data_IF_868523180717
#
_entry.id   IF_868523180717
#
_cell.length_a   1.000
_cell.length_b   1.000
_cell.length_c   1.000
_cell.angle_alpha   90.00
_cell.angle_beta   90.00
_cell.angle_gamma   90.00
#
_symmetry.space_group_name_H-M   'P 1'
#
loop_
_entity.id
_entity.type
_entity.pdbx_description
1 polymer ?
#
# COMPACT_ATOMS: atom_id res chain seq x y z
N UNK A 1 16.69 9.64 -22.79
CA UNK A 1 16.97 9.87 -21.50
C UNK A 1 16.03 8.26 -21.14
N UNK A 2 16.39 7.10 -20.83
CA UNK A 2 15.19 6.12 -20.46
C UNK A 2 14.51 6.90 -19.81
N UNK A 3 13.06 6.88 -19.17
CA UNK A 3 12.26 7.10 -18.43
C UNK A 3 11.90 5.64 -17.69
N UNK A 4 11.97 5.61 -16.21
CA UNK A 4 11.24 4.27 -15.17
C UNK A 4 9.74 4.88 -14.54
N UNK A 5 9.35 3.98 -14.22
CA UNK A 5 7.70 5.08 -13.32
C UNK A 5 8.07 3.98 -12.26
N UNK A 6 8.52 4.81 -10.89
CA UNK A 6 8.72 4.59 -9.83
C UNK A 6 7.11 4.61 -9.48
N UNK A 7 6.79 3.42 -8.65
CA UNK A 7 5.34 3.37 -7.16
C UNK A 7 5.91 3.59 -5.92
N UNK A 8 5.19 4.75 -5.52
CA UNK A 8 5.71 5.03 -4.09
C UNK A 8 4.31 5.15 -3.28
N UNK A 9 4.36 4.46 -1.83
CA UNK A 9 2.99 5.28 -1.03
C UNK A 9 3.38 6.95 -0.33
N UNK A 10 2.14 7.39 -0.45
CA UNK A 10 2.48 8.94 -0.51
C UNK A 10 1.29 9.56 1.01
N UNK A 11 0.56 8.68 1.55
CA UNK A 11 -0.51 9.67 2.19
C UNK A 11 -0.56 10.02 3.91
N UNK A 12 0.76 9.68 4.14
CA UNK A 12 0.57 9.85 5.67
C UNK A 12 0.79 10.71 6.03
N UNK A 13 0.46 12.20 6.08
CA UNK A 13 0.82 13.11 6.99
C UNK A 13 2.47 13.61 7.46
N UNK A 14 2.01 12.26 8.84
CA UNK A 14 3.24 12.36 9.36
C UNK A 14 4.42 11.52 8.85
N UNK A 15 4.12 10.66 7.95
CA UNK A 15 5.64 9.81 6.97
C UNK A 15 5.58 9.85 6.00
N UNK A 16 6.96 9.93 5.62
CA UNK A 16 8.11 10.53 4.16
C UNK A 16 7.40 9.51 3.86
N UNK A 17 6.95 9.53 2.29
CA UNK A 17 6.74 8.72 1.13
C UNK A 17 7.92 7.92 1.16
N UNK A 18 7.46 6.67 0.84
CA UNK A 18 8.57 5.47 0.29
C UNK A 18 8.27 4.89 -0.62
N UNK A 19 9.70 4.66 -1.63
CA UNK A 19 9.66 4.28 -2.96
C UNK A 19 9.16 2.48 -2.90
N UNK A 20 8.08 1.77 -3.51
CA UNK A 20 8.00 0.83 -3.42
C UNK A 20 8.20 -0.34 -4.31
N UNK A 21 8.35 -0.05 -6.16
CA UNK A 21 9.18 -0.11 -6.86
C UNK A 21 9.07 0.04 -8.12
N UNK A 22 9.93 -0.12 -8.94
CA UNK A 22 10.20 0.10 -10.53
C UNK A 22 9.92 -0.59 -11.41
N UNK A 23 9.18 0.56 -12.17
CA UNK A 23 8.91 -0.31 -13.62
C UNK A 23 9.23 0.20 -15.16
N UNK A 24 9.54 -0.35 -15.64
CA UNK A 24 10.09 0.57 -16.99
C UNK A 24 9.11 0.69 -17.88
N UNK A 25 7.71 -0.26 -17.90
CA UNK A 25 6.45 -0.11 -18.79
C UNK A 25 5.32 0.76 -17.80
N UNK A 26 4.94 1.75 -18.29
CA UNK A 26 3.83 2.31 -17.53
C UNK A 26 2.54 2.02 -17.14
N UNK A 27 2.07 1.08 -17.66
CA UNK A 27 0.79 0.26 -17.79
C UNK A 27 1.46 -0.73 -16.55
N UNK A 28 2.28 -1.27 -16.82
CA UNK A 28 2.29 -2.44 -15.69
C UNK A 28 2.45 -1.43 -14.20
N UNK A 29 3.21 -0.74 -14.02
CA UNK A 29 3.07 0.78 -13.20
C UNK A 29 1.98 0.85 -12.32
N UNK A 30 0.91 1.52 -13.16
CA UNK A 30 -0.35 1.83 -12.91
C UNK A 30 -1.09 0.19 -12.50
N UNK A 31 -1.47 -1.12 -13.17
CA UNK A 31 -1.99 -1.95 -13.31
C UNK A 31 -1.35 -2.32 -11.59
N UNK A 32 -0.24 -1.60 -11.43
CA UNK A 32 0.02 -2.82 -9.98
C UNK A 32 -0.37 -1.28 -8.55
N UNK A 33 0.14 -0.04 -9.15
CA UNK A 33 -0.99 0.83 -8.09
C UNK A 33 -2.03 0.43 -8.31
N UNK A 34 -3.12 0.32 -9.08
CA UNK A 34 -4.50 0.00 -8.84
C UNK A 34 -4.41 -1.60 -8.10
N UNK A 35 -3.79 -2.58 -8.15
CA UNK A 35 -3.98 -3.34 -7.00
C UNK A 35 -3.65 -3.41 -5.67
N UNK A 36 -2.84 -2.14 -5.07
CA UNK A 36 -2.23 -1.78 -4.20
C UNK A 36 -3.36 -0.77 -3.30
N UNK A 37 -4.33 -0.11 -4.30
CA UNK A 37 -5.28 0.52 -3.83
C UNK A 37 -6.39 -0.32 -3.99
N UNK A 38 -6.96 -1.22 -4.58
CA UNK A 38 -7.49 -2.60 -4.34
C UNK A 38 -7.77 -3.24 -3.26
N UNK A 39 -6.47 -3.06 -3.02
CA UNK A 39 -5.73 -4.37 -1.29
C UNK A 39 -6.81 -3.36 0.18
N UNK A 40 -7.01 -2.15 -0.56
CA UNK A 40 -7.13 -0.93 0.84
C UNK A 40 -9.06 -0.78 0.90
N UNK A 41 -9.20 -0.98 -0.43
CA UNK A 41 -10.75 -1.27 -0.05
C UNK A 41 -11.57 -2.74 0.40
N UNK A 42 -10.60 -3.17 0.79
CA UNK A 42 -11.24 -4.64 1.47
C UNK A 42 -10.58 -4.98 2.48
N UNK A 43 -10.09 -3.70 4.10
CA UNK A 43 -9.70 -4.32 5.22
C UNK A 43 -10.94 -5.64 5.80
N UNK A 44 -10.13 -5.87 7.05
CA UNK A 44 -10.85 -6.40 7.83
C UNK A 44 -11.76 -5.39 8.81
N UNK A 45 -13.49 -6.77 8.59
CA UNK A 45 -14.21 -5.54 8.59
C UNK A 45 -14.39 -4.98 10.68
N UNK A 46 -14.42 -3.97 11.08
CA UNK A 46 -14.71 -3.12 12.25
C UNK A 46 -15.46 -3.75 13.29
N UNK A 47 -15.64 -4.44 14.34
CA UNK A 47 -16.48 -5.21 15.14
C UNK A 47 -17.42 -4.45 15.75
N UNK A 48 -18.48 -4.90 15.96
CA UNK A 48 -19.73 -3.92 16.32
C UNK A 48 -19.85 -4.43 17.89
N UNK A 49 -19.54 -3.09 18.72
CA UNK A 49 -19.78 -3.07 19.94
C UNK A 49 -18.47 -3.13 20.84
N UNK A 50 -18.55 -3.54 22.00
CA UNK A 50 -17.54 -3.28 23.09
C UNK A 50 -16.43 -4.59 23.36
N UNK A 51 -17.10 -5.66 23.21
CA UNK A 51 -16.72 -7.11 23.30
C UNK A 51 -14.95 -7.02 22.58
N UNK A 52 -14.47 -7.83 24.31
CA UNK A 52 -12.83 -7.25 24.62
C UNK A 52 -12.55 -8.81 23.28
N UNK A 53 -13.36 -9.71 23.09
CA UNK A 53 -13.07 -10.92 22.39
C UNK A 53 -13.20 -10.30 20.69
N UNK A 54 -13.57 -10.11 20.26
CA UNK A 54 -13.97 -9.30 19.26
C UNK A 54 -12.81 -8.63 18.91
N UNK A 55 -12.48 -7.25 19.69
CA UNK A 55 -11.73 -6.65 19.40
C UNK A 55 -10.26 -7.04 19.55
N UNK A 56 -9.87 -8.56 19.83
CA UNK A 56 -8.62 -8.95 19.76
C UNK A 56 -8.81 -9.99 18.51
N UNK A 57 -10.04 -10.16 18.41
CA UNK A 57 -10.15 -11.17 16.89
C UNK A 57 -9.83 -10.18 15.83
N UNK A 58 -10.93 -8.55 16.27
CA UNK A 58 -10.30 -7.97 14.42
C UNK A 58 -8.26 -7.53 14.74
N UNK A 59 -7.69 -7.26 15.61
CA UNK A 59 -6.65 -7.61 16.08
C UNK A 59 -5.58 -7.75 15.53
N UNK A 60 -5.65 -9.41 15.15
CA UNK A 60 -5.39 -10.35 14.50
C UNK A 60 -5.22 -10.52 13.15
N UNK A 61 -6.68 -10.52 12.63
CA UNK A 61 -7.14 -10.06 11.19
C UNK A 61 -6.18 -8.96 10.47
N UNK A 62 -6.43 -7.84 11.20
CA UNK A 62 -5.45 -6.53 11.02
C UNK A 62 -4.27 -6.54 10.99
N UNK A 63 -3.58 -7.46 11.63
CA UNK A 63 -2.32 -7.94 11.58
C UNK A 63 -1.75 -8.80 10.54
N UNK A 64 -2.49 -9.56 10.17
CA UNK A 64 -2.59 -10.79 9.02
C UNK A 64 -2.48 -10.07 7.79
N UNK A 65 -3.79 -9.09 7.74
CA UNK A 65 -3.45 -8.26 6.18
C UNK A 65 -2.73 -7.69 6.17
N UNK A 66 -2.17 -6.74 7.18
CA UNK A 66 -0.78 -5.84 6.90
C UNK A 66 -0.03 -6.64 6.73
N UNK A 67 0.19 -7.83 7.04
CA UNK A 67 1.48 -8.78 6.98
C UNK A 67 1.64 -9.13 5.57
N UNK A 68 -0.09 -9.76 4.60
CA UNK A 68 -0.30 -9.77 3.41
C UNK A 68 -0.32 -8.57 2.71
N UNK A 69 0.34 -7.81 3.14
CA UNK A 69 0.28 -6.29 1.75
C UNK A 69 1.12 -6.84 0.66
N UNK A 70 0.71 -6.56 -0.67
CA UNK A 70 1.78 -6.92 -1.59
C UNK A 70 2.79 -6.05 -2.14
N UNK A 71 2.90 -4.63 -1.17
CA UNK A 71 4.28 -4.06 -1.22
C UNK A 71 4.54 -4.04 -0.02
N UNK A 72 4.56 -5.56 1.07
CA UNK A 72 4.94 -5.13 2.04
C UNK A 72 3.88 -4.33 3.37
N UNK A 73 4.54 -4.99 4.87
CA UNK A 73 3.81 -4.50 6.01
C UNK A 73 3.74 -2.89 5.86
N UNK A 74 5.04 -2.40 5.83
CA UNK A 74 4.83 -1.10 5.96
C UNK A 74 3.93 -0.40 5.01
N UNK A 75 4.49 -1.00 3.85
CA UNK A 75 3.36 0.23 2.90
C UNK A 75 1.99 0.16 3.38
N UNK A 76 1.16 -1.50 3.85
CA UNK A 76 0.10 -1.63 5.00
C UNK A 76 -0.78 -0.16 5.27
N UNK A 77 0.29 0.85 5.90
CA UNK A 77 -0.20 1.40 6.40
C UNK A 77 -0.05 2.95 5.93
N UNK A 78 -0.04 2.45 4.63
CA UNK A 78 -0.29 4.46 3.40
C UNK A 78 -1.73 3.91 3.24
N UNK A 79 -2.27 5.12 2.76
CA UNK A 79 -3.36 4.97 2.30
C UNK A 79 -3.68 5.79 0.89
N UNK A 80 -2.23 6.25 -0.11
CA UNK A 80 -2.34 6.58 -1.31
C UNK A 80 -0.72 6.12 -1.64
N UNK A 81 -1.59 5.73 -3.19
CA UNK A 81 0.12 4.94 -3.95
C UNK A 81 -0.38 5.43 -5.13
N UNK A 82 1.12 6.10 -5.76
CA UNK A 82 1.41 7.47 -6.91
C UNK A 82 2.39 6.52 -7.73
N UNK A 83 2.19 7.00 -9.33
CA UNK A 83 2.92 6.38 -9.81
C UNK A 83 3.95 7.55 -10.72
N UNK A 84 5.32 7.71 -10.46
CA UNK A 84 6.13 8.97 -10.84
C UNK A 84 6.97 8.39 -12.07
N UNK A 85 7.10 9.16 -12.92
CA UNK A 85 8.21 9.52 -13.83
C UNK A 85 9.28 9.74 -13.79
N UNK A 86 10.44 9.17 -13.68
CA UNK A 86 11.76 9.28 -13.14
C UNK A 86 12.86 9.25 -14.33
N UNK A 87 13.85 9.77 -14.44
CA UNK A 87 14.97 9.11 -15.04
C UNK A 87 15.57 8.73 -14.82
N UNK A 88 16.30 7.62 -15.81
CA UNK A 88 17.00 6.39 -15.40
C UNK A 88 18.49 6.46 -14.76
N UNK A 89 18.85 7.40 -15.02
CA UNK A 89 19.89 8.17 -14.94
C UNK A 89 20.55 8.96 -13.93
N UNK A 90 20.03 8.93 -12.42
CA UNK A 90 20.38 9.52 -11.05
C UNK A 90 21.19 8.31 -10.57
#
# INVERSE_FOLDING_TARGET
>A
MPIVYLVMATAIQSKPPIPLRVFQDRAQAEKWQAELISYHICPPDIPVGDDAGSWKAYDAQMEAWRSAHPAGFDASRYQRFGVYEVPADL
#
